data_IF_502400834490
#
_entry.id   IF_502400834490
#
_cell.length_a   1.000
_cell.length_b   1.000
_cell.length_c   1.000
_cell.angle_alpha   90.00
_cell.angle_beta   90.00
_cell.angle_gamma   90.00
#
_symmetry.space_group_name_H-M   'P 1'
#
loop_
_entity.id
_entity.type
_entity.pdbx_description
1 polymer ?
#
# COMPACT_ATOMS: atom_id res chain seq x y z
N UNK A 1 54.83 -17.32 -26.79
CA UNK A 1 53.74 -15.99 -26.64
C UNK A 1 53.72 -15.67 -28.16
N UNK A 2 53.24 -16.15 -28.78
CA UNK A 2 52.97 -15.76 -30.60
C UNK A 2 52.84 -14.65 -30.85
N UNK A 3 53.70 -14.09 -31.73
CA UNK A 3 53.43 -12.38 -32.39
C UNK A 3 52.73 -12.68 -33.50
N UNK A 4 51.43 -12.16 -32.84
CA UNK A 4 50.56 -12.37 -34.01
C UNK A 4 50.19 -11.13 -34.86
N UNK A 5 50.88 -11.39 -36.21
CA UNK A 5 50.95 -10.64 -37.24
C UNK A 5 49.82 -9.57 -37.28
N UNK A 6 49.83 -8.18 -36.97
CA UNK A 6 48.76 -7.37 -36.97
C UNK A 6 48.74 -6.75 -38.14
N UNK A 7 48.73 -7.20 -39.29
CA UNK A 7 48.94 -7.12 -40.74
C UNK A 7 47.91 -7.42 -41.44
N UNK A 8 47.03 -8.55 -40.90
CA UNK A 8 45.77 -8.77 -41.70
C UNK A 8 44.63 -7.75 -40.95
N UNK A 9 44.02 -6.94 -41.72
CA UNK A 9 42.72 -5.73 -41.18
C UNK A 9 41.92 -6.65 -40.41
N UNK A 10 41.89 -7.02 -39.51
CA UNK A 10 41.25 -8.05 -38.45
C UNK A 10 39.89 -7.02 -38.65
N UNK A 11 38.93 -7.86 -38.68
CA UNK A 11 37.64 -7.89 -38.89
C UNK A 11 36.78 -8.05 -38.06
N UNK A 12 35.87 -7.37 -37.59
CA UNK A 12 34.83 -7.79 -36.03
C UNK A 12 34.12 -9.15 -36.52
N UNK A 13 34.48 -10.17 -35.38
CA UNK A 13 33.46 -11.18 -34.89
C UNK A 13 32.80 -11.35 -34.00
N UNK A 14 31.38 -12.07 -33.93
CA UNK A 14 30.61 -11.95 -32.99
C UNK A 14 31.48 -13.33 -31.65
N UNK A 15 32.42 -13.62 -31.40
CA UNK A 15 32.89 -14.17 -30.79
C UNK A 15 33.49 -13.95 -29.05
N UNK A 16 32.47 -14.44 -28.17
CA UNK A 16 32.44 -14.23 -26.54
C UNK A 16 33.95 -13.86 -26.53
N UNK A 17 35.00 -14.85 -26.19
CA UNK A 17 36.26 -15.28 -25.64
C UNK A 17 37.08 -14.67 -26.11
N UNK A 18 37.72 -14.44 -27.82
CA UNK A 18 38.38 -13.93 -28.04
C UNK A 18 38.50 -12.02 -27.87
N UNK A 19 39.55 -12.03 -26.97
CA UNK A 19 40.38 -10.62 -27.14
C UNK A 19 40.82 -10.34 -28.80
N UNK A 20 39.63 -9.04 -28.66
CA UNK A 20 39.56 -8.15 -30.53
C UNK A 20 40.30 -6.77 -29.76
N UNK A 21 40.91 -6.15 -31.05
CA UNK A 21 40.91 -4.97 -30.37
C UNK A 21 40.09 -3.65 -31.16
N UNK A 22 38.46 -4.05 -30.84
CA UNK A 22 37.04 -3.58 -30.82
C UNK A 22 36.98 -2.84 -29.34
N UNK A 23 36.75 -1.62 -28.85
CA UNK A 23 35.73 -1.26 -28.13
C UNK A 23 34.54 -1.85 -27.41
N UNK A 24 34.27 -2.73 -26.36
CA UNK A 24 33.35 -3.28 -26.01
C UNK A 24 32.25 -2.12 -25.12
N UNK A 25 32.00 -1.18 -25.87
CA UNK A 25 31.32 -0.09 -25.38
C UNK A 25 29.78 0.05 -26.50
N UNK A 26 29.74 -1.16 -27.15
CA UNK A 26 28.30 -1.05 -28.12
C UNK A 26 27.39 -1.27 -27.21
N UNK A 27 26.35 -0.41 -26.55
CA UNK A 27 25.19 -0.67 -25.94
C UNK A 27 24.30 -0.55 -26.42
N UNK A 28 24.15 -0.48 -28.05
CA UNK A 28 22.96 -0.37 -28.74
C UNK A 28 22.43 0.58 -29.48
N UNK A 29 23.41 2.16 -29.90
CA UNK A 29 23.53 2.80 -30.08
C UNK A 29 22.21 4.15 -29.46
N UNK A 30 21.44 4.74 -30.15
CA UNK A 30 20.51 5.67 -29.93
C UNK A 30 19.70 4.68 -29.24
N UNK A 31 19.35 3.42 -29.19
CA UNK A 31 18.19 2.60 -28.78
C UNK A 31 18.34 1.99 -27.72
N UNK A 32 19.82 2.26 -26.67
CA UNK A 32 19.82 1.89 -25.31
C UNK A 32 19.05 2.49 -24.53
N UNK A 33 18.48 2.22 -23.72
CA UNK A 33 17.24 2.97 -22.53
C UNK A 33 16.97 3.95 -23.54
N UNK A 34 16.42 3.76 -24.48
CA UNK A 34 15.60 4.64 -24.73
C UNK A 34 13.69 4.81 -24.60
N UNK A 35 13.36 3.56 -24.07
CA UNK A 35 12.36 3.12 -23.64
C UNK A 35 12.26 3.17 -21.83
N UNK A 36 13.57 3.42 -21.37
CA UNK A 36 14.07 3.20 -19.89
C UNK A 36 13.04 4.42 -19.02
N UNK A 37 12.15 4.14 -18.61
CA UNK A 37 11.19 5.13 -17.92
C UNK A 37 11.69 4.81 -16.81
N UNK A 38 11.63 5.97 -16.04
CA UNK A 38 11.94 6.17 -14.69
C UNK A 38 10.30 6.38 -14.28
N UNK A 39 10.34 5.62 -12.69
CA UNK A 39 9.43 6.33 -12.00
C UNK A 39 7.91 6.34 -12.88
N UNK A 40 7.36 5.14 -13.78
CA UNK A 40 5.84 5.15 -14.05
C UNK A 40 5.19 4.93 -13.39
N UNK A 41 5.38 4.18 -11.88
CA UNK A 41 4.32 3.78 -10.73
C UNK A 41 4.24 4.85 -9.75
N UNK A 42 4.75 5.89 -9.64
CA UNK A 42 5.08 6.75 -8.26
C UNK A 42 2.97 6.97 -8.29
N UNK A 43 3.15 6.76 -7.06
CA UNK A 43 2.12 7.27 -6.35
C UNK A 43 2.24 8.34 -5.24
N UNK A 44 1.49 9.73 -5.15
CA UNK A 44 1.23 10.79 -4.50
C UNK A 44 0.57 10.56 -3.37
N UNK A 45 1.33 10.15 -2.20
CA UNK A 45 0.28 10.65 -0.92
C UNK A 45 0.30 11.31 -0.09
N UNK A 46 -0.97 11.84 0.30
CA UNK A 46 -1.27 12.73 1.60
C UNK A 46 -1.02 11.92 2.85
N UNK A 47 -0.27 12.95 3.28
CA UNK A 47 -0.09 12.66 4.94
C UNK A 47 -0.95 11.98 5.73
N UNK A 48 -2.13 11.90 5.67
CA UNK A 48 -3.22 11.40 6.29
C UNK A 48 -3.48 10.11 6.09
N UNK A 49 -3.07 10.42 4.36
CA UNK A 49 -3.05 8.29 3.53
C UNK A 49 -2.09 8.00 4.41
N UNK A 50 -0.78 8.57 4.07
CA UNK A 50 0.66 7.53 4.87
C UNK A 50 0.58 7.60 6.15
N UNK A 51 0.06 8.14 6.88
CA UNK A 51 -0.40 7.89 8.45
C UNK A 51 -1.30 6.90 8.83
N UNK A 52 -2.24 6.85 8.31
CA UNK A 52 -3.57 5.63 8.24
C UNK A 52 -2.87 4.61 7.37
N UNK A 53 -2.09 4.31 6.65
CA UNK A 53 -1.43 3.42 5.53
C UNK A 53 -0.27 2.74 6.76
N UNK A 54 0.39 3.47 7.46
CA UNK A 54 1.70 3.20 8.37
C UNK A 54 0.79 2.95 10.00
N UNK A 55 -0.13 3.62 10.23
CA UNK A 55 -0.60 3.16 11.71
C UNK A 55 -1.69 1.15 11.10
N UNK A 56 -1.99 1.11 10.63
CA UNK A 56 -2.71 -0.24 10.56
C UNK A 56 -1.14 -1.27 10.51
N UNK A 57 -0.19 -0.92 10.30
CA UNK A 57 1.10 -1.97 10.56
C UNK A 57 1.67 -1.95 11.97
N UNK A 58 1.21 -0.65 12.61
CA UNK A 58 1.80 -0.40 13.68
C UNK A 58 1.02 -1.10 14.89
N UNK A 59 -0.28 -0.94 14.66
CA UNK A 59 -1.52 -1.52 15.25
C UNK A 59 -0.79 -3.09 15.35
N UNK A 60 -0.61 -3.50 14.02
CA UNK A 60 -0.41 -5.20 14.15
C UNK A 60 0.87 -5.48 15.03
N UNK A 61 2.38 -4.39 14.95
CA UNK A 61 3.07 -4.68 15.40
C UNK A 61 2.68 -4.83 17.57
N UNK A 62 2.29 -3.65 17.47
CA UNK A 62 1.68 -3.55 19.06
C UNK A 62 0.96 -4.57 19.35
N UNK A 63 0.15 -5.18 18.67
CA UNK A 63 -0.71 -6.16 19.04
C UNK A 63 -0.03 -7.50 19.53
N UNK A 64 1.19 -7.93 19.06
CA UNK A 64 2.40 -8.99 18.70
C UNK A 64 3.03 -8.45 20.60
N UNK A 65 3.50 -7.32 20.73
CA UNK A 65 3.88 -6.56 21.83
C UNK A 65 3.14 -6.99 23.29
N UNK A 66 1.74 -6.54 22.76
CA UNK A 66 0.46 -6.69 23.86
C UNK A 66 0.66 -8.06 24.12
N UNK A 67 0.37 -9.03 23.26
CA UNK A 67 0.66 -10.42 23.52
C UNK A 67 1.62 -11.24 24.32
N UNK A 68 2.81 -10.74 23.91
CA UNK A 68 4.48 -11.20 24.29
C UNK A 68 4.12 -10.42 26.05
N UNK A 69 3.50 -9.18 25.96
CA UNK A 69 3.41 -8.37 27.58
C UNK A 69 2.61 -9.42 28.63
N UNK A 70 1.39 -9.92 27.73
CA UNK A 70 0.39 -10.80 28.43
C UNK A 70 1.29 -11.93 28.99
N UNK A 71 1.42 -12.62 27.93
CA UNK A 71 2.10 -14.37 28.33
C UNK A 71 3.27 -14.13 29.24
N UNK A 72 4.10 -13.29 29.34
CA UNK A 72 5.04 -12.87 30.00
C UNK A 72 4.38 -12.38 31.59
N UNK A 73 3.24 -11.32 31.66
CA UNK A 73 2.70 -11.38 32.68
C UNK A 73 2.25 -12.62 33.44
N UNK A 74 1.12 -13.49 32.59
CA UNK A 74 1.25 -14.42 32.90
C UNK A 74 1.93 -15.70 33.32
N UNK A 75 2.52 -16.28 32.94
CA UNK A 75 3.77 -16.46 33.14
C UNK A 75 4.76 -16.76 34.54
N UNK A 76 4.89 -15.52 34.38
CA UNK A 76 5.85 -14.97 36.44
C UNK A 76 4.97 -14.60 37.24
N UNK A 77 3.65 -14.28 37.17
CA UNK A 77 2.61 -14.35 38.22
C UNK A 77 1.46 -14.54 37.89
N UNK A 78 1.23 -15.98 38.07
CA UNK A 78 -0.19 -16.95 38.05
C UNK A 78 -1.21 -16.59 39.01
N UNK A 79 -0.85 -15.72 40.32
CA UNK A 79 -1.75 -15.64 41.79
C UNK A 79 -3.08 -14.37 40.85
N UNK A 80 -2.52 -13.38 39.82
CA UNK A 80 -3.07 -12.40 39.31
C UNK A 80 -3.71 -12.78 38.11
N UNK A 81 -3.76 -14.39 37.34
CA UNK A 81 -3.69 -14.01 36.20
C UNK A 81 -5.77 -14.82 36.03
N UNK A 82 -6.56 -14.77 37.29
CA UNK A 82 -7.92 -14.37 36.85
C UNK A 82 -8.16 -12.79 37.01
N UNK A 83 -7.24 -12.17 37.47
CA UNK A 83 -7.67 -10.68 37.90
C UNK A 83 -7.41 -10.28 36.54
N UNK A 84 -6.62 -10.32 35.66
CA UNK A 84 -5.93 -9.69 34.37
C UNK A 84 -6.78 -10.51 33.76
N UNK A 85 -7.45 -11.23 33.39
CA UNK A 85 -8.37 -11.86 32.44
C UNK A 85 -9.53 -11.32 32.84
N UNK A 86 -9.94 -11.26 33.67
CA UNK A 86 -11.70 -10.10 34.10
C UNK A 86 -11.36 -8.86 34.15
N UNK A 87 -9.96 -7.90 34.19
CA UNK A 87 -9.96 -6.77 33.44
C UNK A 87 -10.04 -6.58 32.38
N UNK A 88 -9.36 -7.58 31.19
CA UNK A 88 -8.98 -7.39 29.70
C UNK A 88 -10.77 -7.84 29.24
N UNK A 89 -11.10 -8.72 29.66
CA UNK A 89 -12.61 -8.97 29.37
C UNK A 89 -13.90 -7.92 29.64
N UNK A 90 -13.45 -7.01 30.91
CA UNK A 90 -14.44 -6.08 30.91
C UNK A 90 -13.56 -4.87 30.49
N UNK A 91 -12.59 -4.85 30.06
CA UNK A 91 -12.32 -3.52 28.56
C UNK A 91 -12.87 -3.85 27.59
N UNK A 92 -13.12 -5.19 27.45
CA UNK A 92 -13.50 -5.30 26.12
C UNK A 92 -14.52 -5.23 25.43
N UNK A 93 -15.61 -5.68 26.71
CA UNK A 93 -17.06 -5.28 26.74
C UNK A 93 -17.45 -4.00 25.68
N UNK A 94 -17.48 -2.87 26.93
CA UNK A 94 -17.47 -1.33 26.30
C UNK A 94 -16.93 -0.93 25.23
N UNK A 95 -15.61 -1.20 24.67
CA UNK A 95 -14.60 -1.06 23.54
C UNK A 95 -15.51 -1.47 22.04
N UNK A 96 -16.11 -2.67 22.30
CA UNK A 96 -16.62 -3.44 21.44
C UNK A 96 -18.44 -2.39 21.19
N UNK A 97 -19.00 -2.26 22.16
CA UNK A 97 -20.19 -1.45 22.53
C UNK A 97 -19.97 -0.51 21.82
N UNK A 98 -18.89 0.31 21.94
CA UNK A 98 -18.75 1.89 21.58
C UNK A 98 -18.00 1.77 19.96
N UNK A 99 -17.84 0.45 19.77
CA UNK A 99 -17.27 0.38 18.47
C UNK A 99 -18.31 0.37 17.40
N UNK A 100 -19.25 -0.75 17.78
CA UNK A 100 -20.81 -0.54 17.16
C UNK A 100 -21.42 0.67 17.24
N UNK A 101 -22.03 1.47 18.33
CA UNK A 101 -21.80 2.96 18.38
C UNK A 101 -21.76 3.66 17.46
N UNK A 102 -20.49 3.35 17.37
CA UNK A 102 -19.88 4.52 15.87
C UNK A 102 -19.47 3.81 15.24
N UNK A 103 -19.95 2.36 14.92
CA UNK A 103 -20.27 2.05 13.97
C UNK A 103 -21.82 2.49 12.77
N UNK A 104 -22.59 2.18 13.84
CA UNK A 104 -24.36 2.51 13.92
C UNK A 104 -24.65 4.16 13.18
N UNK A 105 -23.77 5.18 13.83
CA UNK A 105 -23.52 6.37 13.76
C UNK A 105 -22.91 6.46 12.40
N UNK A 106 -21.65 6.32 11.92
CA UNK A 106 -21.60 6.24 11.16
C UNK A 106 -22.29 6.09 9.74
N UNK A 107 -22.91 4.59 9.81
CA UNK A 107 -23.97 4.05 9.22
C UNK A 107 -25.17 5.02 9.16
N UNK A 108 -25.75 5.48 9.98
CA UNK A 108 -26.59 6.41 10.39
C UNK A 108 -26.70 8.04 9.24
N UNK A 109 -25.34 8.31 9.45
CA UNK A 109 -25.01 9.64 8.77
C UNK A 109 -24.57 9.50 7.33
N UNK A 110 -24.33 8.31 6.61
CA UNK A 110 -24.22 7.77 5.46
C UNK A 110 -25.44 7.74 4.48
N UNK A 111 -26.53 7.08 5.45
CA UNK A 111 -27.76 6.83 5.06
C UNK A 111 -28.44 8.03 4.53
N UNK A 112 -27.99 8.94 5.93
CA UNK A 112 -28.58 10.15 5.64
C UNK A 112 -28.51 10.86 4.49
N UNK A 113 -26.70 10.95 4.47
CA UNK A 113 -26.39 11.74 2.62
C UNK A 113 -27.18 10.95 1.93
N UNK A 114 -27.03 9.77 2.08
CA UNK A 114 -27.70 9.16 0.41
C UNK A 114 -28.66 9.38 0.02
N UNK A 115 -29.73 9.48 1.27
CA UNK A 115 -31.49 9.85 1.07
C UNK A 115 -31.06 11.57 0.85
N UNK A 116 -30.51 11.97 1.25
CA UNK A 116 -30.32 14.04 0.78
C UNK A 116 -29.90 13.62 -0.38
N UNK A 117 -29.12 13.33 -0.77
CA UNK A 117 -28.36 12.80 -2.31
C UNK A 117 -29.72 12.46 -3.46
N UNK A 118 -30.65 11.47 -3.25
CA UNK A 118 -31.10 10.46 -3.45
C UNK A 118 -32.26 12.00 -4.27
N UNK A 119 -33.10 12.54 -3.10
CA UNK A 119 -33.84 14.15 -3.12
C UNK A 119 -33.40 14.76 -4.10
N UNK A 120 -32.13 15.36 -3.56
CA UNK A 120 -31.83 16.36 -4.56
C UNK A 120 -31.70 15.92 -6.24
N UNK A 121 -31.21 14.82 -6.54
CA UNK A 121 -31.17 14.03 -7.79
C UNK A 121 -32.55 13.91 -8.27
N UNK A 122 -33.50 14.09 -7.19
CA UNK A 122 -35.32 13.84 -8.01
C UNK A 122 -35.52 15.61 -8.04
N UNK A 123 -35.37 16.33 -7.28
CA UNK A 123 -36.16 17.35 -7.63
C UNK A 123 -35.18 18.05 -8.40
N UNK A 124 -33.73 17.78 -9.08
CA UNK A 124 -32.92 18.27 -10.34
C UNK A 124 -33.62 17.15 -11.29
N UNK A 125 -34.07 16.30 -11.25
CA UNK A 125 -34.96 15.31 -12.70
C UNK A 125 -36.11 16.42 -12.39
N UNK A 126 -36.66 16.17 -11.61
CA UNK A 126 -38.51 16.18 -11.63
C UNK A 126 -38.48 18.27 -11.58
N UNK A 127 -37.73 18.70 -11.76
CA UNK A 127 -37.70 20.18 -12.07
C UNK A 127 -37.08 20.58 -13.72
N UNK A 128 -35.99 19.90 -13.42
CA UNK A 128 -35.41 20.06 -14.96
C UNK A 128 -36.08 19.10 -16.37
N UNK A 129 -37.04 18.20 -15.85
CA UNK A 129 -37.77 17.70 -17.21
C UNK A 129 -39.16 18.19 -16.95
N UNK A 130 -39.62 18.87 -16.15
CA UNK A 130 -40.74 19.76 -16.09
C UNK A 130 -41.36 20.56 -17.33
N UNK A 131 -40.41 21.47 -17.68
CA UNK A 131 -40.74 21.78 -18.82
C UNK A 131 -40.29 21.46 -20.61
N UNK A 132 -40.30 19.96 -20.41
CA UNK A 132 -40.35 19.21 -21.18
C UNK A 132 -41.77 18.46 -21.78
N UNK A 133 -42.26 18.16 -20.80
CA UNK A 133 -43.65 18.07 -20.77
C UNK A 133 -44.99 18.63 -20.68
N UNK A 134 -44.69 19.93 -20.99
CA UNK A 134 -45.29 21.09 -21.53
C UNK A 134 -45.20 21.22 -22.45
#
# INVERSE_FOLDING_TARGET
MENKKWNEKIKWRKILYEKQPFPDNYSGGEEFLKELRKNENVVEYKLLEAVRGASRIVIHADAVVIYLLIFYLLSNFPSYSNEISMIILSLSFPLYGFHLYLRRYRNAAQNAADHLLTFAILLSFGYGFTPIIR
#
